data_IF_348298833154
#
_entry.id   IF_348298833154
#
_cell.length_a   1.000
_cell.length_b   1.000
_cell.length_c   1.000
_cell.angle_alpha   90.00
_cell.angle_beta   90.00
_cell.angle_gamma   90.00
#
_symmetry.space_group_name_H-M   'P 1'
#
loop_
_entity.id
_entity.type
_entity.pdbx_description
1 polymer ?
#
# COMPACT_ATOMS: atom_id res chain seq x y z
N UNK A 1 19.27 -19.29 -22.76
CA UNK A 1 18.99 -18.16 -22.12
C UNK A 1 18.90 -16.55 -23.45
N UNK A 2 17.48 -16.12 -23.37
CA UNK A 2 17.82 -15.06 -25.01
C UNK A 2 17.98 -13.74 -23.95
N UNK A 3 18.38 -13.58 -23.46
CA UNK A 3 18.39 -12.50 -22.09
C UNK A 3 19.81 -11.26 -22.55
N UNK A 4 19.45 -9.74 -22.50
CA UNK A 4 20.82 -9.31 -22.74
C UNK A 4 21.14 -8.59 -21.60
N UNK A 5 22.31 -8.56 -20.95
CA UNK A 5 22.76 -8.18 -19.45
C UNK A 5 23.29 -6.61 -20.16
N UNK A 6 22.86 -5.85 -19.84
CA UNK A 6 23.04 -4.15 -20.04
C UNK A 6 24.37 -3.80 -19.37
N UNK A 7 23.84 -3.99 -17.76
CA UNK A 7 24.66 -3.45 -16.83
C UNK A 7 24.28 -3.75 -15.54
N UNK A 8 25.07 -3.89 -14.78
CA UNK A 8 25.19 -4.21 -13.17
C UNK A 8 24.49 -3.13 -12.17
N UNK A 9 23.25 -3.94 -11.25
CA UNK A 9 22.81 -2.95 -10.91
C UNK A 9 23.60 -2.71 -9.01
N UNK A 10 23.37 -1.44 -8.45
CA UNK A 10 24.09 -1.56 -7.37
C UNK A 10 23.17 -2.59 -6.14
N UNK A 11 23.91 -2.97 -5.32
CA UNK A 11 23.16 -4.13 -4.33
C UNK A 11 22.34 -2.79 -3.18
N UNK A 12 21.48 -3.23 -2.27
CA UNK A 12 20.61 -2.58 -1.53
C UNK A 12 21.42 -1.45 -0.38
N UNK A 13 22.82 -2.48 -0.04
CA UNK A 13 23.41 -2.09 0.92
C UNK A 13 24.55 -0.94 0.49
N UNK A 14 24.82 -0.79 -1.01
CA UNK A 14 25.50 0.22 -1.70
C UNK A 14 24.93 1.28 -1.25
N UNK A 15 23.67 1.24 -1.79
CA UNK A 15 22.39 2.49 -2.33
C UNK A 15 22.52 3.10 -0.81
N UNK A 16 21.88 2.57 0.27
CA UNK A 16 21.84 2.73 1.58
C UNK A 16 23.12 3.40 1.97
N UNK A 17 24.14 3.34 1.72
CA UNK A 17 25.33 3.80 2.21
C UNK A 17 25.32 5.31 1.66
N UNK A 18 25.15 5.30 0.27
CA UNK A 18 25.02 6.58 -0.45
C UNK A 18 24.57 7.37 0.00
N UNK A 19 22.81 7.11 0.31
CA UNK A 19 21.94 7.68 0.48
C UNK A 19 21.47 7.67 1.89
N UNK A 20 21.94 7.50 3.33
CA UNK A 20 22.11 7.21 4.62
C UNK A 20 20.69 7.94 5.11
N UNK A 21 19.76 7.52 6.28
CA UNK A 21 19.01 7.67 7.42
C UNK A 21 19.65 8.51 8.14
N UNK A 22 19.19 9.66 8.33
CA UNK A 22 19.62 11.05 9.62
C UNK A 22 19.01 10.17 11.23
N UNK A 23 19.69 10.58 12.07
CA UNK A 23 18.91 10.09 13.20
C UNK A 23 17.64 10.31 13.50
N UNK A 24 17.34 11.31 13.05
CA UNK A 24 15.84 11.96 13.01
C UNK A 24 15.03 11.42 12.36
N UNK A 25 15.19 10.72 11.27
CA UNK A 25 14.06 9.93 10.10
C UNK A 25 14.29 8.38 10.43
N UNK A 26 15.15 7.94 11.55
CA UNK A 26 15.47 6.68 12.31
C UNK A 26 14.21 6.60 13.06
N UNK A 27 14.37 8.38 14.42
CA UNK A 27 13.59 8.14 15.24
C UNK A 27 11.59 8.31 14.73
N UNK A 28 11.59 9.24 13.76
CA UNK A 28 10.36 9.35 13.19
C UNK A 28 9.56 7.93 12.82
N UNK A 29 10.63 7.35 12.04
CA UNK A 29 10.19 5.90 11.54
C UNK A 29 10.21 4.96 12.54
N UNK A 30 10.81 4.65 13.40
CA UNK A 30 10.57 4.03 14.22
C UNK A 30 9.12 4.47 15.38
N UNK A 31 8.88 5.66 15.48
CA UNK A 31 7.55 5.99 16.49
C UNK A 31 6.23 6.04 15.42
N UNK A 32 6.27 5.90 14.52
CA UNK A 32 5.38 5.84 13.46
C UNK A 32 5.02 4.11 13.53
N UNK A 33 5.95 3.54 12.88
CA UNK A 33 6.08 1.87 12.98
C UNK A 33 5.40 1.32 14.20
N UNK A 34 6.00 1.70 15.47
CA UNK A 34 4.73 1.59 16.36
C UNK A 34 3.68 1.43 16.80
N UNK A 35 3.32 3.33 16.37
CA UNK A 35 2.05 3.61 16.35
C UNK A 35 0.64 2.74 15.25
N UNK A 36 1.53 1.96 13.81
CA UNK A 36 1.19 1.74 13.38
C UNK A 36 0.71 0.45 13.47
N UNK A 37 1.59 0.01 13.77
CA UNK A 37 1.35 -1.67 15.01
C UNK A 37 0.52 -1.94 15.58
N UNK A 38 0.67 -0.83 16.49
CA UNK A 38 -0.65 -0.75 18.24
C UNK A 38 -1.69 -0.60 17.39
N UNK A 39 -2.09 -0.22 16.23
CA UNK A 39 -3.31 -0.15 15.34
C UNK A 39 -3.91 -1.55 15.41
N UNK A 40 -3.20 -2.24 14.30
CA UNK A 40 -3.11 -4.05 13.91
C UNK A 40 -3.25 -4.84 15.41
N UNK A 41 -2.44 -5.00 16.78
CA UNK A 41 -2.85 -5.54 17.70
C UNK A 41 -3.72 -5.28 18.41
N UNK A 42 -4.20 -3.79 18.41
CA UNK A 42 -5.23 -3.91 18.80
C UNK A 42 -5.28 -3.25 20.42
N UNK A 43 -3.89 -2.54 20.28
CA UNK A 43 -3.21 -1.46 21.51
C UNK A 43 -3.66 -0.35 21.08
N UNK A 44 -4.32 -0.03 19.76
CA UNK A 44 -4.74 1.52 19.68
C UNK A 44 -6.15 1.73 18.89
N UNK A 45 -6.95 2.07 19.23
CA UNK A 45 -8.68 2.26 18.14
C UNK A 45 -8.03 3.47 16.89
N UNK A 46 -7.26 3.63 16.48
CA UNK A 46 -6.92 4.57 15.56
C UNK A 46 -7.38 4.13 14.51
N UNK A 47 -7.53 4.82 13.31
CA UNK A 47 -8.33 4.41 12.11
C UNK A 47 -7.30 4.57 11.14
N UNK A 48 -6.61 3.79 10.06
CA UNK A 48 -5.33 3.80 9.29
C UNK A 48 -6.53 4.38 8.08
N UNK A 49 -5.40 5.56 7.20
CA UNK A 49 -5.92 5.92 6.12
C UNK A 49 -4.85 5.66 5.10
N UNK A 50 -4.38 4.43 4.42
CA UNK A 50 -3.48 4.16 3.15
C UNK A 50 -3.96 5.48 2.23
N UNK A 51 -3.43 6.18 1.74
CA UNK A 51 -3.90 7.53 0.88
C UNK A 51 -2.78 7.82 0.00
N UNK A 52 -2.88 7.99 -1.37
CA UNK A 52 -2.40 8.49 -2.15
C UNK A 52 -2.74 8.48 -3.39
N UNK A 53 -1.48 8.96 -4.62
CA UNK A 53 -1.91 8.51 -6.38
C UNK A 53 -1.68 6.96 -6.59
N UNK A 54 -2.67 6.45 -7.44
CA UNK A 54 -2.40 5.56 -7.88
C UNK A 54 -1.38 4.62 -8.30
N UNK A 55 -0.39 5.57 -8.84
CA UNK A 55 1.44 5.40 -8.90
C UNK A 55 2.11 6.56 -8.54
N UNK A 56 3.31 6.77 -7.89
CA UNK A 56 4.20 7.60 -8.12
C UNK A 56 4.89 7.57 -9.39
N UNK A 57 4.63 9.32 -10.06
CA UNK A 57 5.25 9.44 -11.36
C UNK A 57 5.97 10.55 -11.57
N UNK A 58 5.80 11.65 -10.61
CA UNK A 58 6.84 12.40 -10.61
C UNK A 58 7.13 13.23 -9.08
N UNK A 59 8.17 13.46 -8.74
CA UNK A 59 8.58 13.59 -6.86
C UNK A 59 7.83 15.10 -6.55
N UNK A 60 8.08 15.73 -7.79
CA UNK A 60 7.09 17.51 -7.44
C UNK A 60 5.97 17.28 -6.92
N UNK A 61 5.01 16.73 -7.37
CA UNK A 61 3.57 16.38 -7.08
C UNK A 61 3.31 15.64 -6.52
N UNK A 62 3.65 14.26 -6.04
CA UNK A 62 3.65 14.07 -4.95
C UNK A 62 4.17 14.52 -3.45
N UNK A 63 5.27 14.90 -3.73
CA UNK A 63 5.79 15.52 -2.18
C UNK A 63 4.72 16.90 -2.03
N UNK A 64 4.20 17.55 -2.84
CA UNK A 64 3.14 18.31 -2.71
C UNK A 64 1.71 18.22 -2.35
N UNK A 65 1.75 17.03 -2.47
CA UNK A 65 0.13 16.07 -2.01
C UNK A 65 0.81 15.33 -0.57
N UNK A 66 1.71 15.10 -0.15
CA UNK A 66 2.34 14.80 1.34
C UNK A 66 1.71 15.68 1.97
N UNK A 67 2.91 17.37 1.71
CA UNK A 67 2.74 18.55 2.55
C UNK A 67 1.06 18.91 2.59
N UNK A 68 0.04 18.81 2.12
CA UNK A 68 -1.43 18.55 2.04
C UNK A 68 -1.29 17.76 3.24
N UNK A 69 -0.85 16.18 2.77
CA UNK A 69 -1.81 14.97 4.02
C UNK A 69 -1.14 15.19 5.60
N UNK A 70 0.00 16.14 5.76
CA UNK A 70 0.57 16.72 6.91
C UNK A 70 0.00 17.27 7.57
N UNK A 71 -0.59 18.69 6.92
CA UNK A 71 -1.49 19.29 7.82
C UNK A 71 -2.90 18.76 8.31
N UNK A 72 -3.88 18.29 7.58
CA UNK A 72 -4.94 17.79 7.86
C UNK A 72 -4.59 16.59 9.05
N UNK A 73 -3.44 15.62 8.71
CA UNK A 73 -2.84 14.50 9.94
C UNK A 73 -2.81 15.65 11.06
N UNK A 74 -2.42 16.97 11.64
CA UNK A 74 -2.36 17.63 12.52
C UNK A 74 -3.55 17.95 13.18
N UNK A 75 -4.86 17.69 12.41
CA UNK A 75 -6.38 17.86 12.50
C UNK A 75 -6.74 17.03 13.14
N UNK A 76 -6.91 15.53 12.76
CA UNK A 76 -7.02 14.29 13.19
C UNK A 76 -6.27 13.52 13.35
N UNK A 77 -5.12 13.73 14.12
CA UNK A 77 -4.47 12.50 14.61
C UNK A 77 -4.63 11.84 15.45
N UNK A 78 -5.66 12.26 16.91
CA UNK A 78 -6.04 11.74 18.21
C UNK A 78 -7.18 10.76 17.77
N UNK A 79 -7.10 10.22 16.69
CA UNK A 79 -8.20 9.19 15.82
C UNK A 79 -7.81 8.65 14.58
N UNK A 80 -6.68 9.12 13.25
CA UNK A 80 -6.55 8.84 11.96
C UNK A 80 -5.21 8.63 12.55
N UNK A 81 -4.45 7.75 11.89
CA UNK A 81 -3.09 7.67 10.92
C UNK A 81 -3.55 7.31 9.86
N UNK A 82 -2.39 8.73 8.54
CA UNK A 82 -2.42 9.04 7.61
C UNK A 82 -0.84 7.53 7.27
N UNK A 83 -1.23 7.24 6.41
CA UNK A 83 0.10 6.53 5.62
C UNK A 83 0.09 6.96 4.31
N UNK A 84 0.89 7.80 3.77
CA UNK A 84 0.94 8.28 2.31
C UNK A 84 1.27 6.90 1.54
N UNK A 85 1.00 6.90 0.47
CA UNK A 85 0.95 6.09 -0.26
C UNK A 85 1.28 6.69 -1.61
N UNK A 86 2.96 5.38 -1.41
CA UNK A 86 4.11 6.49 -2.74
C UNK A 86 3.98 4.98 -3.19
N UNK A 87 3.56 4.52 -4.32
CA UNK A 87 3.43 3.63 -5.01
C UNK A 87 4.66 3.72 -6.16
N UNK A 88 5.23 3.22 -6.05
CA UNK A 88 6.58 3.42 -6.98
C UNK A 88 6.36 2.15 -8.50
N UNK A 89 5.72 0.86 -8.19
CA UNK A 89 6.04 0.32 -9.45
C UNK A 89 4.08 0.22 -9.77
N UNK A 90 4.30 -0.42 -10.84
CA UNK A 90 2.63 -0.58 -11.25
C UNK A 90 2.71 -1.66 -12.68
N UNK A 91 2.27 -2.65 -11.58
CA UNK A 91 1.86 -3.75 -12.41
C UNK A 91 0.97 -3.88 -13.94
N UNK A 92 1.31 -4.31 -14.95
CA UNK A 92 0.65 -4.20 -16.16
C UNK A 92 0.51 -5.91 -16.36
N UNK A 93 -0.71 -5.86 -16.30
CA UNK A 93 -1.05 -7.58 -17.31
C UNK A 93 -0.34 -7.80 -19.10
N UNK A 94 -0.61 -6.93 -19.36
CA UNK A 94 0.20 -7.04 -20.93
C UNK A 94 1.74 -6.49 -20.94
N UNK A 95 2.22 -6.20 -19.63
CA UNK A 95 3.28 -5.60 -20.00
C UNK A 95 3.70 -4.02 -20.68
N UNK A 96 2.53 -3.26 -20.99
CA UNK A 96 2.54 -1.97 -21.90
C UNK A 96 1.67 -0.82 -20.63
N UNK A 97 2.52 0.30 -20.99
CA UNK A 97 2.42 1.36 -19.91
C UNK A 97 3.15 1.45 -19.64
N UNK A 98 3.16 2.94 -18.55
CA UNK A 98 4.02 3.38 -17.10
C UNK A 98 3.87 2.08 -16.17
N UNK A 99 5.10 1.88 -15.76
CA UNK A 99 5.27 0.93 -15.52
C UNK A 99 6.07 1.10 -13.30
N UNK A 100 5.74 2.56 -13.40
CA UNK A 100 6.27 2.78 -11.95
C UNK A 100 7.36 4.16 -11.77
N UNK A 101 7.51 4.58 -11.31
CA UNK A 101 9.18 5.43 -10.76
C UNK A 101 10.49 4.21 -11.08
N UNK A 102 10.25 3.51 -10.41
CA UNK A 102 11.44 2.43 -10.55
C UNK A 102 11.86 1.59 -11.98
N UNK A 103 10.77 1.71 -13.08
CA UNK A 103 10.99 1.39 -14.13
C UNK A 103 11.61 3.13 -15.01
N UNK A 104 10.87 3.62 -14.71
CA UNK A 104 10.40 5.11 -15.60
C UNK A 104 10.50 6.07 -14.45
N UNK A 105 11.85 6.69 -13.78
CA UNK A 105 11.62 7.99 -13.15
C UNK A 105 11.44 9.20 -13.66
N UNK A 106 11.70 9.15 -15.38
CA UNK A 106 10.74 9.83 -16.32
C UNK A 106 9.85 9.31 -16.84
N UNK A 107 8.43 9.56 -16.95
CA UNK A 107 7.15 8.70 -17.43
C UNK A 107 7.45 8.70 -19.03
N UNK A 108 8.26 10.08 -19.94
CA UNK A 108 7.97 10.06 -21.11
C UNK A 108 9.45 9.30 -21.92
N UNK A 109 10.50 9.31 -21.01
CA UNK A 109 11.57 9.03 -21.38
C UNK A 109 11.76 7.06 -21.39
N UNK A 110 13.09 6.76 -22.01
CA UNK A 110 13.60 5.05 -22.05
C UNK A 110 13.38 4.61 -20.17
N UNK A 111 13.11 3.24 -19.89
CA UNK A 111 13.33 2.88 -19.07
C UNK A 111 14.89 3.08 -18.53
N UNK A 112 14.44 3.29 -17.58
CA UNK A 112 16.13 3.47 -16.44
C UNK A 112 16.19 3.03 -15.12
N UNK A 113 16.35 1.84 -14.73
CA UNK A 113 16.47 0.79 -13.95
C UNK A 113 17.19 1.82 -12.66
N UNK A 114 18.75 2.08 -12.88
CA UNK A 114 19.66 2.94 -12.12
C UNK A 114 19.15 3.49 -10.97
N UNK A 115 18.64 4.78 -12.23
CA UNK A 115 18.29 5.92 -11.71
C UNK A 115 16.68 5.96 -11.07
N UNK A 116 15.86 5.25 -11.46
CA UNK A 116 14.88 4.51 -11.12
C UNK A 116 14.79 4.11 -9.46
N UNK A 117 15.85 3.04 -9.41
CA UNK A 117 16.42 2.71 -7.71
C UNK A 117 16.70 4.07 -7.13
N UNK A 118 17.37 4.84 -7.50
CA UNK A 118 17.65 6.19 -6.78
C UNK A 118 16.61 7.24 -7.07
N UNK A 119 15.67 7.58 -7.36
CA UNK A 119 14.71 8.39 -7.49
C UNK A 119 13.85 7.62 -6.20
N UNK A 120 13.22 6.20 -6.27
CA UNK A 120 12.34 6.16 -5.59
C UNK A 120 12.40 6.32 -4.02
N UNK A 121 13.88 6.14 -3.47
CA UNK A 121 14.62 6.38 -2.46
C UNK A 121 14.61 7.78 -2.14
N UNK A 122 15.13 8.57 -2.85
CA UNK A 122 15.34 9.48 -2.75
C UNK A 122 13.60 10.38 -2.18
N UNK A 123 12.70 10.12 -3.01
CA UNK A 123 11.42 10.03 -2.95
C UNK A 123 10.94 10.04 -1.58
N UNK A 124 10.63 8.61 -1.01
CA UNK A 124 10.70 8.04 0.62
C UNK A 124 11.43 9.26 1.46
N UNK A 125 12.64 9.45 1.09
CA UNK A 125 13.51 10.13 1.93
C UNK A 125 12.98 11.25 2.37
N UNK A 126 12.73 12.35 1.31
CA UNK A 126 11.87 13.35 1.09
C UNK A 126 10.98 13.53 1.96
N UNK A 127 9.96 12.18 1.67
CA UNK A 127 8.52 11.95 2.46
C UNK A 127 8.81 12.09 3.77
N UNK A 128 10.16 11.28 4.68
CA UNK A 128 10.34 11.10 5.84
C UNK A 128 11.04 12.33 6.31
N UNK A 129 12.01 12.84 5.55
CA UNK A 129 12.97 14.00 6.10
C UNK A 129 11.74 15.62 6.19
N UNK A 130 11.34 15.50 5.17
CA UNK A 130 10.60 17.30 5.00
C UNK A 130 9.02 16.92 5.70
N UNK A 131 8.35 15.79 6.19
CA UNK A 131 7.27 16.05 6.32
C UNK A 131 7.28 14.81 7.52
N UNK A 132 7.95 14.30 7.88
CA UNK A 132 8.04 13.12 9.23
C UNK A 132 6.99 12.06 8.59
N UNK A 133 6.68 11.48 7.76
CA UNK A 133 6.08 10.25 6.75
C UNK A 133 6.99 9.41 6.54
N UNK A 134 6.98 7.92 7.15
CA UNK A 134 6.79 7.02 6.38
C UNK A 134 6.16 6.14 5.90
N UNK A 135 5.85 6.09 4.54
CA UNK A 135 5.04 5.31 3.51
C UNK A 135 4.95 3.94 3.50
N UNK A 136 3.79 3.97 2.49
CA UNK A 136 3.08 2.87 1.82
C UNK A 136 4.02 2.44 0.11
N UNK A 137 4.51 1.16 0.27
CA UNK A 137 4.87 0.48 -1.25
C UNK A 137 3.91 -0.65 -1.82
N UNK A 138 3.97 -0.90 -2.72
CA UNK A 138 3.65 -2.23 -3.27
C UNK A 138 4.72 -3.24 -3.52
N UNK A 139 4.95 -3.92 -3.08
CA UNK A 139 6.11 -4.95 -3.57
C UNK A 139 5.51 -5.59 -4.67
N UNK A 140 5.93 -5.19 -5.87
CA UNK A 140 5.94 -5.86 -7.11
C UNK A 140 6.62 -6.68 -7.54
N UNK A 141 8.15 -6.43 -6.76
CA UNK A 141 8.99 -7.67 -6.52
C UNK A 141 10.11 -7.39 -5.37
N UNK A 142 10.05 -8.49 -4.94
CA UNK A 142 10.71 -9.02 -3.71
C UNK A 142 12.15 -8.30 -3.30
N UNK A 143 12.90 -8.07 -4.34
CA UNK A 143 14.20 -7.50 -4.89
C UNK A 143 14.30 -6.29 -4.71
N UNK A 144 12.98 -5.32 -5.26
CA UNK A 144 12.97 -4.00 -5.07
C UNK A 144 12.66 -3.17 -3.55
N UNK A 145 11.80 -3.88 -3.13
CA UNK A 145 11.72 -3.81 -1.72
C UNK A 145 12.73 -3.50 -0.90
N UNK A 146 13.70 -3.96 -0.92
CA UNK A 146 15.02 -4.11 0.05
C UNK A 146 15.78 -2.82 -0.53
N UNK A 147 15.32 -1.56 -1.19
CA UNK A 147 16.18 -0.66 -1.80
C UNK A 147 15.41 0.51 -0.79
N UNK A 148 14.04 -0.02 -0.19
CA UNK A 148 13.11 0.73 0.63
C UNK A 148 12.98 0.55 2.23
N UNK A 149 13.38 -1.00 2.06
CA UNK A 149 12.85 -1.38 3.44
C UNK A 149 13.17 -0.74 5.08
N UNK A 150 14.41 0.02 5.05
CA UNK A 150 14.56 1.19 5.88
C UNK A 150 13.78 2.61 5.71
N UNK A 151 12.35 2.43 5.27
CA UNK A 151 12.01 3.82 4.81
C UNK A 151 10.59 3.36 5.13
N UNK A 152 9.80 1.99 4.49
CA UNK A 152 8.20 1.97 4.49
C UNK A 152 7.96 1.37 5.91
N UNK A 153 6.73 2.01 6.00
CA UNK A 153 5.78 1.37 7.44
C UNK A 153 5.06 0.46 7.34
N UNK A 154 4.57 0.20 5.86
CA UNK A 154 3.52 -0.61 5.03
C UNK A 154 3.91 -0.94 3.77
N UNK A 155 3.29 -2.16 3.55
CA UNK A 155 3.68 -2.48 2.18
C UNK A 155 2.48 -3.30 1.72
N UNK A 156 2.29 -3.62 0.40
CA UNK A 156 1.03 -4.35 0.69
C UNK A 156 1.49 -5.33 -0.97
N UNK A 157 1.38 -6.51 -0.93
CA UNK A 157 1.45 -7.34 -1.94
C UNK A 157 -0.17 -7.23 -3.08
N UNK A 158 0.46 -7.15 -4.59
CA UNK A 158 -0.91 -6.98 -4.87
C UNK A 158 -1.18 -8.16 -5.45
N UNK A 159 -2.76 -8.22 -6.02
CA UNK A 159 -3.46 -8.66 -6.34
C UNK A 159 -2.84 -9.92 -7.51
N UNK A 160 -2.26 -9.67 -8.20
CA UNK A 160 -1.69 -10.57 -9.17
C UNK A 160 -0.59 -11.37 -8.71
N UNK A 161 0.44 -10.59 -7.36
CA UNK A 161 1.43 -11.10 -6.79
C UNK A 161 1.11 -12.02 -5.49
N UNK A 162 0.07 -12.05 -5.28
CA UNK A 162 -0.61 -12.34 -3.65
C UNK A 162 -0.31 -14.28 -3.66
N UNK A 163 -0.14 -14.95 -4.63
CA UNK A 163 -0.40 -16.11 -5.01
C UNK A 163 1.07 -16.88 -5.28
N UNK A 164 1.69 -15.65 -5.84
CA UNK A 164 3.39 -16.19 -5.34
C UNK A 164 4.21 -16.26 -4.30
N UNK A 165 5.05 -17.46 -4.33
CA UNK A 165 5.80 -17.90 -2.87
C UNK A 165 6.68 -17.22 -2.43
N UNK A 166 7.58 -15.94 -3.22
CA UNK A 166 8.72 -15.35 -2.63
C UNK A 166 8.03 -14.35 -2.27
N UNK A 167 6.88 -13.86 -2.58
CA UNK A 167 6.11 -12.48 -1.78
C UNK A 167 5.63 -12.90 -0.85
N UNK A 168 4.76 -13.96 -0.13
CA UNK A 168 4.78 -14.52 0.86
C UNK A 168 6.04 -15.18 1.71
N UNK A 169 7.07 -15.27 1.08
CA UNK A 169 7.96 -15.81 2.36
C UNK A 169 8.60 -14.52 2.50
N UNK A 170 9.15 -13.74 1.66
CA UNK A 170 9.30 -12.30 1.81
C UNK A 170 8.78 -11.50 3.10
N UNK A 171 7.15 -11.82 2.95
CA UNK A 171 5.93 -10.87 3.78
C UNK A 171 6.61 -11.68 5.12
N UNK A 172 6.84 -12.97 5.50
CA UNK A 172 6.97 -13.47 6.96
C UNK A 172 8.52 -13.04 7.13
N UNK A 173 9.26 -12.68 6.83
CA UNK A 173 10.37 -11.75 7.41
C UNK A 173 10.41 -10.55 7.29
N UNK A 174 9.52 -9.99 7.08
CA UNK A 174 9.37 -8.20 7.65
C UNK A 174 8.79 -7.77 8.92
N UNK A 175 9.12 -6.87 9.45
CA UNK A 175 8.77 -6.17 10.75
C UNK A 175 7.65 -5.30 10.77
N UNK A 176 7.43 -4.70 9.26
CA UNK A 176 6.39 -3.98 8.97
C UNK A 176 5.22 -4.83 9.06
N UNK A 177 3.79 -3.58 8.93
CA UNK A 177 2.51 -4.39 8.25
C UNK A 177 2.33 -4.75 7.07
N UNK A 178 2.07 -6.51 6.29
CA UNK A 178 2.05 -6.50 5.38
C UNK A 178 0.66 -6.80 4.39
N UNK A 179 0.01 -6.19 3.93
CA UNK A 179 -1.40 -6.15 3.50
C UNK A 179 -1.72 -7.08 1.91
N UNK A 180 -1.96 -8.51 2.51
CA UNK A 180 -2.57 -9.45 0.99
C UNK A 180 -3.24 -8.79 0.60
N UNK A 181 -3.41 -8.46 -0.72
CA UNK A 181 -4.60 -8.32 -1.65
C UNK A 181 -5.29 -9.45 -1.89
N UNK A 182 -6.69 -9.52 -1.99
CA UNK A 182 -7.62 -10.54 -2.69
C UNK A 182 -7.00 -10.84 -4.29
N UNK A 183 -6.96 -12.16 -4.65
CA UNK A 183 -6.50 -11.76 -6.28
C UNK A 183 -7.89 -11.42 -7.25
N UNK A 184 -7.22 -10.80 -8.44
CA UNK A 184 -8.36 -10.36 -9.19
C UNK A 184 -9.40 -11.28 -9.61
N UNK A 185 -9.50 -12.29 -9.32
CA UNK A 185 -10.79 -13.79 -9.27
C UNK A 185 -11.37 -13.79 -8.19
N UNK A 186 -11.11 -13.18 -6.81
CA UNK A 186 -11.89 -12.79 -5.65
C UNK A 186 -11.89 -14.04 -4.67
N UNK A 187 -11.08 -14.87 -5.08
CA UNK A 187 -10.61 -16.23 -4.15
C UNK A 187 -10.29 -16.01 -2.85
N UNK A 188 -11.53 -15.64 -1.78
CA UNK A 188 -10.45 -15.29 -0.72
C UNK A 188 -9.87 -16.54 -0.14
N UNK A 189 -10.00 -17.78 -0.39
CA UNK A 189 -9.00 -18.62 0.07
C UNK A 189 -7.48 -18.42 0.05
N UNK A 190 -7.26 -18.08 -1.34
CA UNK A 190 -5.97 -17.83 -1.38
C UNK A 190 -5.36 -16.41 -1.27
N UNK A 191 -6.45 -15.63 -0.73
CA UNK A 191 -5.62 -14.31 0.23
C UNK A 191 -5.51 -14.99 1.46
N UNK A 192 -6.15 -15.66 2.42
CA UNK A 192 -6.09 -16.18 3.76
C UNK A 192 -4.83 -17.80 3.66
N UNK A 193 -4.72 -17.80 2.49
CA UNK A 193 -3.09 -18.46 2.67
C UNK A 193 -2.14 -18.17 2.31
N UNK A 194 -2.15 -16.69 2.11
CA UNK A 194 -1.06 -15.99 1.57
C UNK A 194 -0.87 -15.56 2.78
N UNK A 195 -2.27 -14.89 3.83
CA UNK A 195 -1.57 -14.68 5.44
C UNK A 195 -1.03 -15.51 6.44
N UNK A 196 -1.82 -16.61 6.72
CA UNK A 196 -0.95 -17.79 6.88
C UNK A 196 0.28 -17.91 6.75
N UNK A 197 1.12 -17.81 5.40
CA UNK A 197 1.99 -18.11 4.85
C UNK A 197 3.04 -16.82 5.54
N UNK A 198 2.38 -15.84 5.35
CA UNK A 198 3.04 -14.42 5.90
C UNK A 198 2.85 -14.63 7.41
N UNK A 199 2.24 -15.31 8.16
CA UNK A 199 2.62 -14.95 9.71
C UNK A 199 3.42 -16.52 10.12
N UNK A 200 3.52 -17.29 9.06
CA UNK A 200 4.05 -18.45 9.63
C UNK A 200 5.92 -18.56 9.48
N UNK A 201 6.92 -19.52 9.81
CA UNK A 201 7.96 -19.32 10.39
C UNK A 201 8.64 -19.79 8.73
N UNK A 202 9.44 -19.98 8.21
CA UNK A 202 9.66 -20.20 6.92
C UNK A 202 11.19 -20.32 6.66
N UNK A 203 12.31 -21.59 6.38
CA UNK A 203 13.52 -21.93 5.66
C UNK A 203 13.22 -21.56 4.07
N UNK A 204 14.21 -20.36 3.67
CA UNK A 204 14.02 -20.59 2.41
C UNK A 204 15.12 -19.52 1.76
N UNK A 205 15.79 -19.55 0.62
CA UNK A 205 16.52 -18.93 -0.10
C UNK A 205 16.55 -17.49 -0.71
N UNK A 206 17.08 -16.75 0.08
CA UNK A 206 16.79 -14.75 0.41
C UNK A 206 18.26 -14.40 0.20
N UNK A 207 18.84 -14.31 -1.22
CA UNK A 207 19.99 -12.97 -1.85
C UNK A 207 21.05 -14.05 -1.64
N UNK A 208 21.24 -15.86 -1.86
CA UNK A 208 21.87 -16.53 -1.69
C UNK A 208 22.36 -17.07 -0.50
N UNK A 209 21.22 -16.68 0.47
CA UNK A 209 21.57 -17.15 1.62
C UNK A 209 20.50 -17.87 1.84
N UNK A 210 20.88 -19.26 3.06
CA UNK A 210 19.73 -19.91 3.70
C UNK A 210 19.12 -19.17 4.80
N UNK A 211 18.18 -18.62 5.13
CA UNK A 211 17.40 -17.85 5.83
C UNK A 211 16.16 -18.59 6.55
N UNK A 212 16.18 -18.14 7.97
CA UNK A 212 14.31 -18.60 8.39
C UNK A 212 13.88 -17.32 8.94
N UNK A 213 12.97 -17.14 8.30
CA UNK A 213 11.59 -16.54 9.40
C UNK A 213 10.95 -16.38 10.41
N UNK A 214 10.77 -15.42 11.13
CA UNK A 214 9.99 -16.18 12.39
C UNK A 214 8.07 -16.05 11.78
N UNK A 215 7.66 -15.06 10.83
CA UNK A 215 6.61 -14.86 10.41
C UNK A 215 6.26 -13.81 10.68
N UNK A 216 5.13 -12.51 10.42
CA UNK A 216 5.04 -11.33 10.58
C UNK A 216 3.89 -11.42 10.69
N UNK A 217 3.32 -11.16 12.51
CA UNK A 217 1.97 -11.47 13.06
C UNK A 217 1.60 -10.28 12.41
N UNK A 218 1.44 -9.01 11.62
CA UNK A 218 0.77 -8.01 11.14
C UNK A 218 0.78 -8.26 9.74
N UNK A 219 0.51 -9.23 9.14
CA UNK A 219 -0.03 -10.07 8.02
C UNK A 219 -1.49 -10.24 7.87
N UNK A 220 -2.19 -9.31 6.75
CA UNK A 220 -3.21 -9.03 7.18
C UNK A 220 -3.96 -8.75 5.67
N UNK A 221 -5.39 -9.18 5.62
CA UNK A 221 -6.56 -8.83 4.22
C UNK A 221 -6.35 -7.32 3.42
N UNK A 222 -6.49 -7.18 2.50
CA UNK A 222 -6.65 -6.06 1.78
C UNK A 222 -7.77 -6.33 1.19
N UNK A 223 -9.21 -5.80 1.07
CA UNK A 223 -10.18 -5.96 0.14
C UNK A 223 -10.11 -5.14 -0.39
N UNK A 224 -10.18 -5.49 -1.95
CA UNK A 224 -9.94 -4.52 -3.39
C UNK A 224 -11.54 -4.87 -4.51
N UNK A 225 -12.34 -5.75 -4.14
CA UNK A 225 -13.77 -6.21 -4.84
C UNK A 225 -12.54 -7.32 -6.42
N UNK A 226 -13.48 -7.76 -6.97
CA UNK A 226 -13.05 -8.72 -8.09
C UNK A 226 -13.31 -8.45 -8.93
N UNK A 227 -13.13 -9.48 -10.40
CA UNK A 227 -13.99 -9.32 -11.46
C UNK A 227 -14.34 -10.79 -11.63
N UNK A 228 -15.43 -10.91 -11.68
CA UNK A 228 -16.32 -12.41 -12.11
C UNK A 228 -15.83 -13.11 -13.09
N UNK A 229 -16.23 -14.28 -13.78
CA UNK A 229 -16.06 -14.68 -14.82
C UNK A 229 -16.81 -13.94 -16.23
N UNK A 230 -17.60 -13.53 -16.05
CA UNK A 230 -17.94 -12.63 -16.89
C UNK A 230 -17.52 -11.04 -17.19
N UNK A 231 -16.35 -10.91 -16.27
CA UNK A 231 -15.80 -9.76 -16.19
C UNK A 231 -16.13 -8.49 -15.62
N UNK A 232 -17.38 -8.83 -14.50
CA UNK A 232 -18.52 -7.47 -14.00
C UNK A 232 -17.15 -7.30 -12.91
N UNK A 233 -17.21 -6.00 -12.36
CA UNK A 233 -16.78 -5.42 -11.41
C UNK A 233 -17.62 -5.90 -9.99
N UNK A 234 -17.19 -7.01 -9.09
CA UNK A 234 -18.17 -7.10 -7.83
C UNK A 234 -17.52 -6.73 -6.42
N UNK A 235 -17.83 -6.02 -6.15
CA UNK A 235 -17.53 -5.36 -4.63
C UNK A 235 -17.36 -6.36 -3.81
N UNK A 236 -16.54 -6.44 -2.59
CA UNK A 236 -16.31 -7.39 -1.27
C UNK A 236 -16.25 -6.45 0.00
N UNK A 237 -16.50 -5.16 0.25
CA UNK A 237 -16.87 -4.43 1.80
C UNK A 237 -17.84 -4.71 1.89
N UNK A 238 -18.60 -5.02 1.71
CA UNK A 238 -20.18 -5.13 2.39
C UNK A 238 -19.96 -5.55 3.62
N UNK A 239 -21.29 -5.10 4.74
CA UNK A 239 -21.21 -5.81 6.11
C UNK A 239 -21.06 -7.13 6.02
N UNK A 240 -21.84 -7.96 5.55
CA UNK A 240 -21.72 -9.53 5.19
C UNK A 240 -20.17 -10.03 4.57
N UNK A 241 -19.70 -9.28 3.78
CA UNK A 241 -18.35 -9.61 3.53
C UNK A 241 -17.81 -9.65 4.47
N UNK A 242 -17.60 -8.93 5.23
CA UNK A 242 -16.58 -8.50 6.46
C UNK A 242 -16.82 -9.24 7.73
N UNK A 243 -18.10 -9.69 7.36
CA UNK A 243 -18.38 -10.72 9.02
C UNK A 243 -17.66 -12.19 8.16
N UNK A 244 -18.05 -12.59 6.54
CA UNK A 244 -16.77 -13.95 6.17
C UNK A 244 -15.71 -13.60 6.36
N UNK A 245 -15.13 -12.42 6.19
CA UNK A 245 -13.62 -12.53 6.45
C UNK A 245 -13.47 -12.77 7.56
N UNK A 246 -13.97 -12.30 8.85
CA UNK A 246 -13.74 -12.19 10.16
C UNK A 246 -13.90 -13.28 10.62
N UNK A 247 -15.22 -14.62 9.72
CA UNK A 247 -15.02 -16.20 10.11
C UNK A 247 -14.03 -17.00 9.74
N UNK A 248 -13.37 -16.34 8.39
CA UNK A 248 -12.13 -17.01 7.79
C UNK A 248 -10.82 -17.10 8.60
N UNK A 249 -10.89 -15.75 9.25
CA UNK A 249 -9.98 -15.67 10.45
C UNK A 249 -9.54 -16.17 11.61
N UNK A 250 -10.77 -16.56 12.22
CA UNK A 250 -11.15 -17.33 13.06
C UNK A 250 -10.98 -19.07 13.12
N UNK A 251 -11.58 -19.36 11.62
CA UNK A 251 -11.17 -20.80 11.63
C UNK A 251 -9.85 -21.02 11.26
N UNK A 252 -9.09 -19.70 11.00
CA UNK A 252 -7.43 -20.16 10.33
C UNK A 252 -6.78 -20.03 11.09
N UNK A 253 -6.97 -19.39 13.02
CA UNK A 253 -6.56 -19.64 14.00
C UNK A 253 -5.29 -18.32 13.58
N UNK A 254 -5.72 -17.41 13.01
CA UNK A 254 -4.58 -16.31 12.98
C UNK A 254 -4.62 -15.46 14.19
N UNK A 255 -3.78 -14.64 14.16
CA UNK A 255 -3.15 -13.64 15.05
C UNK A 255 -3.07 -12.57 14.38
N UNK A 256 -3.99 -11.55 15.55
CA UNK A 256 -4.20 -9.95 14.86
C UNK A 256 -5.41 -9.48 13.32
N UNK A 257 -6.66 -10.35 13.79
CA UNK A 257 -7.59 -10.57 12.28
C UNK A 257 -7.86 -9.04 11.89
N UNK A 258 -7.40 -8.37 11.00
CA UNK A 258 -7.30 -6.94 10.22
C UNK A 258 -7.54 -7.07 8.91
N UNK A 259 -8.17 -6.03 8.10
CA UNK A 259 -8.62 -5.81 7.00
C UNK A 259 -8.72 -4.42 6.77
N UNK A 260 -7.89 -4.03 5.94
CA UNK A 260 -8.25 -2.69 4.84
C UNK A 260 -8.70 -2.74 3.77
N UNK A 261 -9.78 -1.88 3.61
CA UNK A 261 -10.59 -2.07 2.58
C UNK A 261 -10.27 -0.92 1.26
N UNK A 262 -10.08 -1.57 0.68
CA UNK A 262 -9.29 -0.55 -0.85
C UNK A 262 -10.63 -0.33 -1.42
N UNK A 263 -10.55 1.59 -1.28
CA UNK A 263 -12.01 1.52 -1.67
C UNK A 263 -12.25 1.96 -3.44
N UNK A 264 -11.23 1.22 -3.99
CA UNK A 264 -11.01 1.58 -5.40
C UNK A 264 -11.42 0.55 -6.19
N UNK A 265 -10.21 0.45 -7.30
CA UNK A 265 -10.17 -1.06 -8.03
C UNK A 265 -11.64 -1.52 -8.13
N UNK A 266 -11.49 -2.78 -7.56
CA UNK A 266 -13.01 -3.75 -8.32
C UNK A 266 -14.40 -3.20 -7.29
N UNK A 267 -14.00 -2.54 -6.18
CA UNK A 267 -15.20 -1.86 -4.98
C UNK A 267 -15.91 -0.74 -5.95
N UNK A 268 -15.11 -0.03 -6.55
CA UNK A 268 -15.85 1.27 -7.04
C UNK A 268 -15.80 0.74 -8.38
N UNK A 269 -15.70 -0.29 -8.85
CA UNK A 269 -15.65 -0.71 -10.86
C UNK A 269 -14.64 0.80 -11.22
N UNK A 270 -13.75 1.32 -10.61
CA UNK A 270 -12.70 1.93 -10.72
C UNK A 270 -13.10 3.30 -11.34
N UNK A 271 -14.38 3.65 -10.90
CA UNK A 271 -15.36 4.84 -10.45
C UNK A 271 -15.16 5.62 -9.35
N UNK A 272 -13.44 6.60 -9.39
CA UNK A 272 -13.18 7.17 -8.36
C UNK A 272 -13.71 7.68 -7.39
N UNK A 273 -14.52 8.50 -8.06
CA UNK A 273 -15.60 9.30 -7.19
C UNK A 273 -16.55 8.42 -6.08
N UNK A 274 -16.83 7.15 -6.15
CA UNK A 274 -17.57 5.89 -5.31
C UNK A 274 -16.63 5.54 -4.44
N UNK A 275 -15.66 5.85 -4.47
CA UNK A 275 -14.51 6.11 -3.10
C UNK A 275 -15.22 6.86 -1.96
N UNK A 276 -15.69 7.72 -2.21
CA UNK A 276 -16.31 8.68 -1.10
C UNK A 276 -17.37 8.16 -0.08
N UNK A 277 -18.07 6.96 -1.16
CA UNK A 277 -19.23 6.69 -0.94
C UNK A 277 -19.14 5.34 -0.20
N UNK A 278 -17.91 4.49 -0.83
CA UNK A 278 -17.76 2.96 -0.10
C UNK A 278 -17.04 3.24 1.29
N UNK A 279 -16.19 4.72 1.10
CA UNK A 279 -15.42 4.64 2.64
C UNK A 279 -16.70 5.03 3.85
N UNK A 280 -17.95 5.77 3.46
CA UNK A 280 -18.63 6.17 4.26
C UNK A 280 -19.75 4.99 4.80
N UNK A 281 -19.77 4.08 3.97
CA UNK A 281 -20.78 2.78 4.15
C UNK A 281 -20.00 1.55 5.30
N UNK A 282 -18.49 1.80 5.03
CA UNK A 282 -17.35 1.08 5.47
C UNK A 282 -17.52 1.76 6.80
N UNK A 283 -17.61 2.85 7.67
CA UNK A 283 -17.17 3.59 8.65
C UNK A 283 -18.93 3.61 9.31
N UNK A 284 -19.56 3.02 8.62
CA UNK A 284 -21.34 3.03 8.99
C UNK A 284 -21.08 1.75 9.78
N UNK A 285 -20.66 0.61 8.75
CA UNK A 285 -20.87 -0.52 8.95
C UNK A 285 -19.93 -1.23 10.80
N UNK A 286 -18.66 -0.33 10.53
CA UNK A 286 -18.00 -0.53 12.23
C UNK A 286 -18.69 0.30 12.77
N UNK A 287 -19.44 1.37 13.09
CA UNK A 287 -20.39 1.79 14.18
C UNK A 287 -21.60 0.90 14.21
N UNK A 288 -21.95 0.10 13.68
CA UNK A 288 -22.67 -0.99 13.79
C UNK A 288 -22.72 -2.27 14.79
N UNK A 289 -21.60 -2.54 14.35
CA UNK A 289 -20.78 -3.80 14.97
C UNK A 289 -19.62 -3.98 15.31
N UNK A 290 -19.15 -4.31 16.74
CA UNK A 290 -17.72 -4.27 17.22
C UNK A 290 -16.95 -5.50 16.88
N UNK A 291 -17.20 -6.57 16.59
CA UNK A 291 -16.19 -7.25 15.61
C UNK A 291 -16.07 -6.81 14.23
N UNK A 292 -16.78 -6.47 13.56
CA UNK A 292 -16.51 -5.19 12.16
C UNK A 292 -15.64 -3.89 12.53
N UNK A 293 -15.84 -3.58 13.74
CA UNK A 293 -14.99 -2.23 14.14
C UNK A 293 -13.21 -3.12 14.92
N UNK A 294 -13.50 -3.89 15.22
CA UNK A 294 -12.32 -4.68 15.60
C UNK A 294 -11.34 -5.18 14.44
N UNK A 295 -12.33 -5.80 13.57
CA UNK A 295 -11.41 -6.20 12.22
C UNK A 295 -10.89 -5.41 10.94
N UNK A 296 -11.84 -4.39 10.85
CA UNK A 296 -12.04 -3.07 9.89
C UNK A 296 -10.73 -1.77 10.59
N UNK A 297 -9.60 -2.18 10.37
CA UNK A 297 -8.91 -0.86 10.76
C UNK A 297 -8.17 0.15 10.36
N UNK A 298 -8.74 0.16 8.60
CA UNK A 298 -8.44 1.28 7.93
C UNK A 298 -9.38 0.80 6.59
N UNK A 299 -8.76 2.51 5.49
CA UNK A 299 -9.17 2.28 4.13
C UNK A 299 -8.07 2.45 3.28
N UNK A 300 -7.53 2.31 2.39
CA UNK A 300 -6.95 2.45 1.36
C UNK A 300 -7.86 3.27 -0.04
N UNK A 301 -7.33 4.20 -0.33
CA UNK A 301 -8.24 5.48 -1.32
C UNK A 301 -6.36 5.90 -2.41
N UNK A 302 -7.14 5.82 -3.40
CA UNK A 302 -6.83 6.80 -4.63
C UNK A 302 -6.79 7.88 -4.75
N UNK A 303 -5.98 9.00 -3.96
CA UNK A 303 -6.04 10.10 -4.27
C UNK A 303 -5.07 10.87 -4.47
N UNK A 304 -5.27 12.08 -5.03
CA UNK A 304 -3.81 12.97 -5.73
C UNK A 304 -4.05 14.31 -5.22
N UNK A 305 -3.71 15.49 -6.18
CA UNK A 305 -3.82 16.78 -6.60
C UNK A 305 -5.18 17.09 -7.22
N UNK A 306 -5.25 16.64 -8.23
CA UNK A 306 -6.07 16.82 -8.78
C UNK A 306 -7.33 15.73 -9.32
N UNK A 307 -8.50 15.58 -9.73
CA UNK A 307 -9.42 14.92 -10.25
C UNK A 307 -9.36 14.29 -11.13
N UNK A 308 -9.25 12.72 -11.24
CA UNK A 308 -9.15 11.62 -12.48
C UNK A 308 -8.18 11.14 -12.53
N UNK A 309 -7.92 11.18 -14.30
CA UNK A 309 -6.67 10.61 -14.38
C UNK A 309 -6.53 11.75 -16.08
N UNK A 310 -4.79 11.48 -16.38
CA UNK A 310 -4.70 12.17 -17.47
C UNK A 310 -4.05 11.37 -18.85
N UNK A 311 -3.67 11.45 -20.03
CA UNK A 311 -2.41 10.54 -20.49
C UNK A 311 -1.22 10.85 -20.24
N UNK A 312 0.05 10.41 -20.28
CA UNK A 312 0.85 10.90 -19.78
C UNK A 312 1.59 12.31 -20.70
N UNK A 313 1.22 12.87 -22.00
CA UNK A 313 1.64 14.10 -22.64
C UNK A 313 1.18 14.86 -22.05
N UNK A 314 -0.21 14.99 -20.99
CA UNK A 314 -1.25 16.04 -20.94
C UNK A 314 -0.12 16.83 -19.78
N UNK A 315 0.64 16.59 -19.06
CA UNK A 315 1.37 17.44 -18.11
C UNK A 315 0.77 18.41 -16.82
N UNK A 316 -0.90 17.54 -16.87
CA UNK A 316 -1.49 18.41 -15.60
C UNK A 316 -0.39 18.10 -14.04
N UNK A 317 -0.49 19.19 -13.46
CA UNK A 317 0.21 18.79 -12.18
C UNK A 317 -0.27 18.21 -11.25
N UNK A 318 0.11 17.21 -10.53
CA UNK A 318 -0.52 16.10 -9.36
C UNK A 318 -2.25 15.62 -9.79
N UNK A 319 -2.23 15.30 -11.45
CA UNK A 319 -3.08 14.80 -12.30
C UNK A 319 -2.84 13.33 -12.68
N UNK A 320 -3.18 12.05 -12.01
CA UNK A 320 -2.83 10.64 -12.31
C UNK A 320 -2.74 10.12 -13.83
N UNK A 321 -1.62 9.48 -13.86
CA UNK A 321 -1.65 9.07 -15.35
C UNK A 321 -1.59 7.49 -15.93
N UNK A 322 -2.19 7.04 -14.27
CA UNK A 322 -2.84 5.44 -14.44
C UNK A 322 -4.31 5.79 -13.71
N UNK A 323 -4.55 4.74 -12.95
CA UNK A 323 -5.86 4.84 -12.95
C UNK A 323 -6.65 5.79 -12.06
N UNK A 324 -7.70 6.38 -12.32
CA UNK A 324 -8.58 8.12 -11.61
C UNK A 324 -7.99 8.03 -10.30
N UNK A 325 -8.04 9.27 -9.88
CA UNK A 325 -7.87 9.48 -8.05
C UNK A 325 -8.92 10.70 -7.92
N UNK A 326 -9.46 10.97 -6.65
CA UNK A 326 -10.19 11.58 -6.07
C UNK A 326 -9.23 12.89 -5.77
N UNK A 327 -9.20 13.93 -6.19
CA UNK A 327 -9.03 15.38 -6.42
C UNK A 327 -9.06 15.73 -4.45
N UNK A 328 -7.41 16.56 -4.14
CA UNK A 328 -7.48 17.18 -3.21
C UNK A 328 -8.69 17.71 -2.07
N UNK A 329 -9.41 18.53 -2.90
CA UNK A 329 -10.79 19.05 -1.98
C UNK A 329 -11.85 18.14 -1.68
N UNK A 330 -12.00 16.73 -2.65
CA UNK A 330 -12.65 15.79 -1.69
C UNK A 330 -12.12 14.99 -0.94
N UNK A 331 -10.83 14.39 -0.98
CA UNK A 331 -9.99 14.25 0.07
C UNK A 331 -10.02 14.50 1.09
N UNK A 332 -9.89 16.02 1.37
CA UNK A 332 -9.49 16.67 2.32
C UNK A 332 -10.84 16.31 3.38
N UNK A 333 -12.07 16.77 2.53
CA UNK A 333 -13.35 16.30 2.68
C UNK A 333 -13.17 15.34 3.72
N UNK A 334 -13.29 14.45 2.39
CA UNK A 334 -13.38 12.97 3.35
C UNK A 334 -12.88 12.15 4.75
N UNK A 335 -11.37 12.51 4.30
CA UNK A 335 -10.16 12.52 5.89
C UNK A 335 -11.87 13.19 6.96
N UNK A 336 -11.91 14.56 7.04
CA UNK A 336 -12.58 15.19 7.90
C UNK A 336 -14.04 14.39 8.42
N UNK A 337 -14.56 13.95 7.52
CA UNK A 337 -15.61 13.14 7.23
C UNK A 337 -16.26 12.20 7.90
N UNK A 338 -14.65 11.18 7.97
CA UNK A 338 -14.25 10.06 8.63
C UNK A 338 -13.74 10.09 10.22
N UNK A 339 -13.11 11.36 10.02
CA UNK A 339 -12.56 11.80 11.39
C UNK A 339 -13.61 12.14 12.34
N UNK A 340 -14.91 12.41 12.15
CA UNK A 340 -16.23 12.93 12.77
C UNK A 340 -16.64 11.97 12.96
N UNK A 341 -16.74 11.09 12.34
CA UNK A 341 -17.51 9.41 12.94
C UNK A 341 -16.99 8.48 13.25
N UNK A 342 -15.27 8.39 13.29
CA UNK A 342 -15.13 7.69 14.44
C UNK A 342 -14.68 7.87 15.78
#
# INVERSE_FOLDING_TARGET
>A
MQMNFHRKLPIPQDVKKEYPLTSHMVQVKAALDESIRAVFDGRSDKFILVIGPCSADHSEPVLAYISRLRRIQEQVSDKIIIIPRIYTNKPRTTGQGYKGMLHQPDPEAKPDMYKGIVSIRELHMAALRDYDYSCADEMLYPENHRYLSDLLSYVAVGARSVENQQHRLTASGMDVPVGMKNPTGGDLSVMMNSIIAGQSSHTFIYRGWEVTSDGNPYTHAILRGYLDYAGRSISNYHYEDLLRVKDMYEKSNLINPSVIVDTNHNNSGKKYLEQIRIAKDIVHSRNQNEDIKRLVKGLMIESYLEDGAQSAGEHVFGKSITDPCLGWEKTERLILDIADKL
#
